data_IF_663882959667
#
_entry.id   IF_663882959667
#
_cell.length_a   1.000
_cell.length_b   1.000
_cell.length_c   1.000
_cell.angle_alpha   90.00
_cell.angle_beta   90.00
_cell.angle_gamma   90.00
#
_symmetry.space_group_name_H-M   'P 1'
#
loop_
_entity.id
_entity.type
_entity.pdbx_description
1 polymer ?
#
# COMPACT_ATOMS: atom_id res chain seq x y z
N UNK A 1 -12.02 19.63 -10.09
CA UNK A 1 -12.20 18.66 -9.19
C UNK A 1 -13.09 18.15 -8.48
N UNK A 2 -13.87 17.32 -7.81
CA UNK A 2 -14.63 17.17 -6.71
C UNK A 2 -13.49 17.54 -5.47
N UNK A 3 -14.40 18.55 -4.63
CA UNK A 3 -14.04 18.79 -3.34
C UNK A 3 -13.47 17.64 -2.36
N UNK A 4 -12.99 16.67 -2.44
CA UNK A 4 -12.45 16.12 -1.81
C UNK A 4 -12.09 16.35 -0.19
N UNK A 5 -13.28 16.40 0.77
CA UNK A 5 -13.32 16.66 1.61
C UNK A 5 -12.70 15.47 2.73
N UNK A 6 -11.40 15.79 2.69
CA UNK A 6 -11.46 14.28 4.20
C UNK A 6 -11.90 14.57 5.19
N UNK A 7 -12.59 13.42 5.71
CA UNK A 7 -13.13 13.04 6.96
C UNK A 7 -12.51 11.61 7.78
N UNK A 8 -11.11 11.25 7.23
CA UNK A 8 -10.44 10.28 7.53
C UNK A 8 -9.79 10.95 8.86
N UNK A 9 -8.99 12.45 8.72
CA UNK A 9 -8.26 12.81 9.74
C UNK A 9 -8.71 12.81 10.92
N UNK A 10 -10.06 13.13 11.08
CA UNK A 10 -10.46 13.38 12.54
C UNK A 10 -9.98 11.90 13.24
N UNK A 11 -10.40 10.24 12.64
CA UNK A 11 -10.12 9.51 13.67
C UNK A 11 -8.54 8.84 13.04
N UNK A 12 -7.68 9.32 12.46
CA UNK A 12 -7.09 8.96 12.34
C UNK A 12 -5.81 9.72 13.10
N UNK A 13 -5.84 11.04 13.59
CA UNK A 13 -4.87 12.05 14.02
C UNK A 13 -5.07 11.73 15.31
N UNK A 14 -5.84 11.52 15.87
CA UNK A 14 -5.37 11.25 17.24
C UNK A 14 -5.44 9.83 17.79
N UNK A 15 -5.64 8.79 16.62
CA UNK A 15 -5.22 7.42 16.61
C UNK A 15 -3.52 7.19 16.76
N UNK A 16 -3.02 8.20 15.73
CA UNK A 16 -1.46 7.66 15.93
C UNK A 16 -0.98 8.88 16.99
N UNK A 17 -1.52 10.02 17.41
CA UNK A 17 -0.91 10.92 18.79
C UNK A 17 -0.87 10.23 19.91
N UNK A 18 -1.79 9.28 20.09
CA UNK A 18 -1.52 8.21 20.81
C UNK A 18 -0.65 7.12 21.34
N UNK A 19 -0.83 6.33 20.01
CA UNK A 19 0.36 5.56 19.96
C UNK A 19 2.20 6.25 20.00
N UNK A 20 1.93 6.73 19.46
CA UNK A 20 3.03 8.12 19.44
C UNK A 20 3.41 8.48 20.51
N UNK A 21 2.51 9.12 21.48
CA UNK A 21 2.95 9.17 23.14
C UNK A 21 3.10 8.28 23.82
N UNK A 22 2.84 7.04 23.56
CA UNK A 22 3.38 5.77 23.94
C UNK A 22 4.44 4.78 23.60
N UNK A 23 4.99 4.85 22.39
CA UNK A 23 6.17 4.92 22.09
C UNK A 23 7.38 5.84 22.44
N UNK A 24 6.75 7.36 22.42
CA UNK A 24 8.13 8.14 23.02
C UNK A 24 8.12 7.87 24.66
N UNK A 25 7.38 6.98 24.99
CA UNK A 25 7.06 6.88 26.97
C UNK A 25 8.12 5.80 26.89
N UNK A 26 7.67 4.86 25.80
CA UNK A 26 8.35 3.83 26.07
C UNK A 26 10.18 3.93 25.58
N UNK A 27 10.45 5.06 24.76
CA UNK A 27 11.99 4.69 24.39
C UNK A 27 12.44 6.13 25.26
N UNK A 28 12.00 6.66 26.50
CA UNK A 28 12.48 8.02 27.22
C UNK A 28 13.57 7.81 27.75
N UNK A 29 14.44 6.84 27.58
CA UNK A 29 15.27 6.68 28.36
C UNK A 29 16.42 6.45 27.05
N UNK A 30 15.99 6.19 26.08
CA UNK A 30 17.02 5.97 24.85
C UNK A 30 17.62 7.22 24.35
N UNK A 31 19.00 7.56 24.49
CA UNK A 31 19.53 8.14 23.90
C UNK A 31 19.83 8.47 21.92
N UNK A 32 19.11 7.56 21.38
CA UNK A 32 19.14 7.00 20.47
C UNK A 32 17.71 6.25 20.30
N UNK A 33 16.40 7.34 20.33
CA UNK A 33 14.77 6.55 20.05
C UNK A 33 14.85 6.47 18.46
N UNK A 34 14.39 5.22 17.86
CA UNK A 34 13.91 4.69 16.71
C UNK A 34 12.93 5.99 16.06
N UNK A 35 12.53 6.23 14.86
CA UNK A 35 11.32 6.72 14.49
C UNK A 35 10.02 5.67 14.97
N UNK A 36 8.71 6.34 14.64
CA UNK A 36 7.65 5.60 14.75
C UNK A 36 7.30 5.26 13.32
N UNK A 37 7.00 3.77 13.22
CA UNK A 37 6.58 3.66 11.57
C UNK A 37 5.42 3.39 11.87
N UNK A 38 4.37 4.20 10.86
CA UNK A 38 3.24 4.00 10.42
C UNK A 38 2.83 3.23 8.86
N UNK A 39 2.26 2.37 8.83
CA UNK A 39 1.98 1.44 7.60
C UNK A 39 0.35 2.00 7.58
N UNK A 40 0.59 2.19 6.34
CA UNK A 40 -1.19 2.79 5.78
C UNK A 40 -1.70 2.19 3.62
N UNK A 41 -2.71 0.98 4.43
CA UNK A 41 -3.37 0.77 3.32
C UNK A 41 -4.56 1.52 2.56
N UNK A 42 -4.68 1.37 1.57
CA UNK A 42 -6.10 1.49 1.17
C UNK A 42 -6.53 1.43 -0.66
N UNK A 43 -6.80 0.74 -1.11
CA UNK A 43 -7.74 0.50 -2.34
C UNK A 43 -6.98 1.95 -3.02
N UNK A 44 -6.95 1.53 -4.28
CA UNK A 44 -6.54 2.51 -5.41
C UNK A 44 -7.94 4.29 -5.70
N UNK A 45 -7.87 5.44 -5.73
CA UNK A 45 -8.25 6.30 -5.35
C UNK A 45 -9.32 6.51 -4.49
N UNK A 46 -8.99 5.99 -3.18
CA UNK A 46 -9.81 5.25 -1.58
C UNK A 46 -9.52 7.12 -0.95
N UNK A 47 -8.27 8.18 -1.29
CA UNK A 47 -8.02 9.28 -0.81
C UNK A 47 -6.58 8.74 0.08
N UNK A 48 -5.83 7.67 0.16
CA UNK A 48 -4.62 7.62 0.60
C UNK A 48 -3.77 8.56 0.56
N UNK A 49 -3.22 9.13 -0.41
CA UNK A 49 -2.38 10.10 -0.59
C UNK A 49 -3.19 11.36 0.18
N UNK A 50 -4.08 12.07 0.10
CA UNK A 50 -4.55 13.48 0.67
C UNK A 50 -4.53 13.29 2.18
N UNK A 51 -4.79 11.79 2.59
CA UNK A 51 -4.91 11.44 4.03
C UNK A 51 -2.99 11.73 4.92
N UNK A 52 -2.00 11.15 3.77
CA UNK A 52 -0.78 10.98 4.25
C UNK A 52 -0.41 12.43 4.44
N UNK A 53 -0.97 13.46 2.81
CA UNK A 53 -0.33 14.87 3.52
C UNK A 53 -1.04 15.52 4.26
N UNK A 54 -2.06 15.07 4.08
CA UNK A 54 -2.89 15.67 5.87
C UNK A 54 -1.81 15.67 6.83
N UNK A 55 -1.90 14.15 7.30
CA UNK A 55 -0.83 13.42 8.35
C UNK A 55 0.56 13.98 8.32
N UNK A 56 0.82 14.35 6.89
CA UNK A 56 2.68 15.05 7.12
C UNK A 56 2.45 16.37 7.43
N UNK A 57 1.75 16.91 6.94
CA UNK A 57 1.08 18.31 7.63
C UNK A 57 0.93 18.57 8.75
N UNK A 58 0.12 17.77 9.40
CA UNK A 58 -0.58 17.93 10.80
C UNK A 58 0.89 17.33 11.86
N UNK A 59 1.40 16.65 11.42
CA UNK A 59 2.62 16.19 12.25
C UNK A 59 3.75 17.09 12.40
N UNK A 60 4.05 17.54 11.15
CA UNK A 60 5.34 18.34 11.27
C UNK A 60 4.92 20.14 11.51
N UNK A 61 3.54 20.33 11.68
CA UNK A 61 3.10 21.78 12.12
C UNK A 61 3.16 21.93 13.66
N UNK A 62 3.11 23.09 14.30
CA UNK A 62 2.64 23.08 15.58
C UNK A 62 1.61 22.94 15.58
N UNK A 63 0.98 22.45 16.99
CA UNK A 63 2.42 22.09 18.13
C UNK A 63 2.83 20.81 18.40
N UNK A 64 2.84 20.10 17.21
CA UNK A 64 3.53 18.35 17.05
C UNK A 64 5.18 18.81 17.19
N UNK A 65 5.48 19.27 15.42
CA UNK A 65 6.67 20.14 14.85
C UNK A 65 8.23 18.52 14.91
N UNK A 66 6.99 17.63 14.07
CA UNK A 66 7.61 16.42 14.10
C UNK A 66 8.24 16.06 12.41
N UNK A 67 9.36 15.85 12.56
CA UNK A 67 10.35 15.24 11.58
C UNK A 67 9.41 14.19 10.67
N UNK A 68 8.80 14.39 9.51
CA UNK A 68 7.96 12.89 8.80
C UNK A 68 8.81 13.06 7.88
N UNK A 69 8.80 11.34 7.53
CA UNK A 69 9.11 10.95 5.85
C UNK A 69 7.74 9.84 5.69
N UNK A 70 7.94 10.26 4.36
CA UNK A 70 6.57 9.65 3.49
C UNK A 70 7.36 8.44 2.53
N UNK A 71 7.14 7.36 2.84
CA UNK A 71 8.62 6.27 1.96
C UNK A 71 6.82 5.58 1.23
N UNK A 72 6.78 5.65 -0.08
CA UNK A 72 5.74 4.64 -1.01
C UNK A 72 6.23 3.63 -1.29
N UNK A 73 5.47 2.82 -1.27
CA UNK A 73 5.72 1.24 -2.10
C UNK A 73 6.26 1.01 -3.52
N UNK A 74 5.70 2.18 -3.89
CA UNK A 74 5.11 2.21 -5.47
C UNK A 74 7.19 3.00 -5.79
N UNK A 75 7.77 3.64 -4.60
CA UNK A 75 9.15 3.96 -5.04
C UNK A 75 10.26 2.87 -4.96
N UNK A 76 9.61 1.54 -4.41
CA UNK A 76 10.39 0.25 -4.38
C UNK A 76 10.01 -0.71 -5.41
N UNK A 77 9.53 -0.54 -6.63
CA UNK A 77 8.96 -0.93 -7.80
C UNK A 77 10.64 -1.52 -8.47
N UNK A 78 11.01 -2.64 -8.70
CA UNK A 78 12.42 -3.10 -9.39
C UNK A 78 12.56 -2.39 -10.45
N UNK A 79 13.88 -2.30 -10.54
CA UNK A 79 14.35 -1.14 -11.68
C UNK A 79 14.10 -2.35 -13.00
N UNK A 80 13.73 -1.06 -14.26
CA UNK A 80 12.84 -1.51 -15.32
C UNK A 80 13.66 -2.55 -16.02
N UNK A 81 15.09 -3.45 -15.75
CA UNK A 81 15.58 -4.27 -16.12
C UNK A 81 15.11 -5.36 -15.73
N UNK A 82 15.39 -5.32 -14.30
CA UNK A 82 14.91 -6.15 -12.92
C UNK A 82 13.22 -6.75 -13.39
N UNK A 83 12.05 -5.95 -13.71
CA UNK A 83 11.05 -6.31 -14.39
C UNK A 83 10.83 -6.65 -15.96
N UNK A 84 11.83 -6.50 -16.36
CA UNK A 84 11.71 -6.78 -17.63
C UNK A 84 12.26 -8.53 -17.79
N UNK A 85 13.23 -8.41 -17.07
CA UNK A 85 13.58 -10.32 -16.29
C UNK A 85 12.47 -11.25 -15.53
N UNK A 86 11.93 -10.57 -15.07
CA UNK A 86 10.90 -11.48 -14.23
C UNK A 86 9.68 -11.24 -14.97
N UNK A 87 9.33 -10.78 -15.88
CA UNK A 87 8.58 -10.77 -16.87
C UNK A 87 8.84 -12.11 -17.94
N UNK A 88 10.08 -12.08 -18.56
CA UNK A 88 10.88 -13.08 -18.99
C UNK A 88 10.49 -14.51 -18.24
N UNK A 89 11.05 -14.54 -17.42
CA UNK A 89 10.76 -15.82 -16.15
C UNK A 89 9.46 -16.42 -15.74
N UNK A 90 8.43 -15.70 -16.04
CA UNK A 90 7.00 -15.50 -15.87
C UNK A 90 6.19 -15.45 -17.01
N UNK A 91 6.35 -15.74 -18.56
CA UNK A 91 5.83 -15.17 -19.63
C UNK A 91 4.27 -15.65 -19.34
N UNK A 92 3.47 -16.75 -18.95
CA UNK A 92 2.56 -17.18 -18.95
C UNK A 92 1.44 -16.26 -17.83
N UNK A 93 2.28 -15.73 -17.18
CA UNK A 93 1.48 -15.06 -15.24
C UNK A 93 1.35 -13.54 -15.65
N UNK A 94 0.00 -13.23 -15.96
CA UNK A 94 -0.39 -11.91 -16.72
C UNK A 94 0.19 -10.96 -15.72
N UNK A 95 -0.03 -11.51 -13.90
CA UNK A 95 0.25 -10.56 -13.03
C UNK A 95 1.29 -9.90 -12.98
N UNK A 96 2.49 -10.61 -13.67
CA UNK A 96 4.06 -9.95 -13.33
C UNK A 96 4.84 -9.72 -14.87
N UNK A 97 3.40 -9.82 -15.74
CA UNK A 97 4.40 -8.55 -16.95
C UNK A 97 4.64 -7.17 -16.56
N UNK A 98 3.90 -6.27 -15.64
CA UNK A 98 4.43 -5.19 -15.33
C UNK A 98 4.48 -5.15 -14.18
N UNK A 99 5.01 -3.61 -13.69
CA UNK A 99 4.78 -3.10 -12.24
C UNK A 99 3.27 -3.45 -11.37
N UNK A 100 3.54 -3.74 -10.48
CA UNK A 100 2.16 -3.39 -9.83
C UNK A 100 2.00 -4.57 -8.04
N UNK A 101 2.38 -6.03 -8.68
CA UNK A 101 1.34 -7.06 -7.78
C UNK A 101 3.05 -7.26 -6.74
N UNK A 102 2.79 -7.63 -5.79
CA UNK A 102 3.27 -8.83 -5.13
C UNK A 102 4.77 -9.40 -5.99
N UNK A 103 6.14 -8.96 -5.49
CA UNK A 103 7.23 -10.01 -6.39
C UNK A 103 7.27 -8.99 -7.50
N UNK A 104 6.65 -7.51 -7.23
CA UNK A 104 7.70 -6.29 -8.59
C UNK A 104 7.96 -5.62 -8.10
N UNK A 105 8.22 -5.27 -6.17
CA UNK A 105 9.03 -4.56 -5.45
C UNK A 105 10.25 -5.22 -5.54
N UNK A 106 11.29 -4.20 -4.85
CA UNK A 106 12.63 -4.44 -4.16
C UNK A 106 12.45 -4.38 -2.89
N UNK A 107 12.06 -5.81 -2.34
CA UNK A 107 12.33 -5.51 -0.20
C UNK A 107 13.61 -5.92 -0.21
N UNK A 108 14.85 -6.52 -0.55
CA UNK A 108 16.04 -5.90 0.02
C UNK A 108 16.17 -4.62 0.08
N UNK A 109 15.67 -3.72 -0.63
CA UNK A 109 16.27 -2.35 -1.18
C UNK A 109 15.06 -1.59 0.08
N UNK A 110 14.03 -2.48 0.72
CA UNK A 110 13.07 -1.89 1.42
C UNK A 110 13.57 -1.92 3.04
N UNK A 111 13.88 -2.98 3.52
CA UNK A 111 14.55 -3.73 4.24
C UNK A 111 16.05 -2.71 4.97
N UNK A 112 17.18 -2.62 3.69
CA UNK A 112 17.55 -1.76 4.03
C UNK A 112 17.30 -0.50 4.50
N UNK A 113 16.43 0.01 3.92
CA UNK A 113 16.16 1.67 4.51
C UNK A 113 15.44 1.76 5.76
N UNK A 114 14.50 0.93 6.44
CA UNK A 114 13.98 0.45 7.25
C UNK A 114 14.89 0.47 8.49
N UNK A 115 15.83 -0.08 7.84
CA UNK A 115 17.37 -0.43 9.20
C UNK A 115 17.85 0.54 9.11
N UNK A 116 18.38 1.20 8.24
CA UNK A 116 18.89 2.30 8.30
C UNK A 116 18.09 3.52 9.20
N UNK A 117 16.99 4.02 9.00
CA UNK A 117 15.94 4.88 9.76
C UNK A 117 16.13 4.06 10.47
N UNK A 118 16.02 3.28 11.33
CA UNK A 118 15.69 2.58 13.04
C UNK A 118 16.85 3.21 13.54
N UNK A 119 18.18 3.19 12.48
CA UNK A 119 19.46 3.51 13.57
C UNK A 119 19.47 5.42 13.41
N UNK A 120 18.74 5.97 12.70
CA UNK A 120 18.83 7.16 12.84
C UNK A 120 20.20 7.80 11.69
N UNK A 121 20.62 6.89 10.89
CA UNK A 121 21.39 6.92 9.98
C UNK A 121 21.14 7.95 8.79
N UNK A 122 22.13 8.75 8.26
CA UNK A 122 21.95 9.32 6.92
C UNK A 122 21.01 8.13 6.21
N UNK A 123 20.08 8.89 5.61
CA UNK A 123 19.38 7.38 4.69
C UNK A 123 18.63 8.20 3.38
N UNK A 124 19.10 7.61 1.89
CA UNK A 124 18.32 8.21 0.88
C UNK A 124 17.44 7.28 0.92
N UNK A 125 16.01 7.89 0.82
CA UNK A 125 14.55 7.54 -0.05
C UNK A 125 14.60 7.62 -0.86
N UNK A 126 14.40 5.91 -1.82
CA UNK A 126 13.92 5.48 -3.17
C UNK A 126 12.90 6.26 -3.83
N UNK A 127 13.46 6.75 -5.26
CA UNK A 127 12.30 7.24 -5.85
C UNK A 127 12.21 6.68 -7.23
N UNK A 128 10.71 6.59 -7.51
CA UNK A 128 10.51 5.97 -8.95
C UNK A 128 9.94 6.61 -9.92
N UNK A 129 10.43 6.75 -11.27
CA UNK A 129 9.96 7.56 -12.43
C UNK A 129 9.05 6.37 -13.20
N UNK A 130 7.80 6.62 -12.94
CA UNK A 130 6.94 6.01 -13.64
C UNK A 130 6.30 6.53 -14.84
N UNK A 131 7.32 7.65 -15.76
CA UNK A 131 7.15 7.49 -16.49
C UNK A 131 8.19 6.95 -17.78
N UNK A 132 9.22 6.86 -17.11
CA UNK A 132 10.55 6.59 -17.97
C UNK A 132 9.90 4.86 -18.70
N UNK A 133 10.83 5.08 -19.73
CA UNK A 133 10.43 4.06 -20.58
C UNK A 133 9.15 3.67 -21.32
N UNK A 134 8.35 4.75 -21.58
CA UNK A 134 7.18 4.91 -22.28
C UNK A 134 5.57 4.57 -21.51
N UNK A 135 6.43 4.96 -20.08
CA UNK A 135 5.02 4.79 -19.01
C UNK A 135 5.17 3.17 -18.02
N UNK A 136 6.63 2.64 -18.58
CA UNK A 136 6.50 1.29 -18.17
C UNK A 136 7.49 1.05 -16.46
N UNK A 137 8.09 2.88 -16.50
CA UNK A 137 8.39 3.00 -15.60
C UNK A 137 10.00 2.42 -15.08
N UNK A 138 11.13 3.07 -14.23
CA UNK A 138 12.29 2.94 -14.09
C UNK A 138 12.71 3.66 -12.47
N UNK A 139 13.39 2.74 -11.82
CA UNK A 139 13.90 3.65 -10.44
C UNK A 139 14.43 4.95 -10.95
N UNK A 140 14.18 5.45 -10.28
CA UNK A 140 15.03 7.44 -10.82
C UNK A 140 16.69 6.96 -9.60
N UNK A 141 17.76 7.66 -10.70
CA UNK A 141 19.21 7.45 -10.18
C UNK A 141 19.49 7.64 -8.53
N UNK A 142 20.19 7.06 -7.68
CA UNK A 142 20.18 7.09 -6.27
C UNK A 142 21.24 8.41 -5.81
N UNK A 143 21.52 8.77 -6.87
CA UNK A 143 22.42 10.49 -6.46
C UNK A 143 21.06 11.46 -6.68
N UNK A 144 20.20 11.09 -6.95
CA UNK A 144 18.87 12.53 -6.78
C UNK A 144 17.88 12.03 -5.81
N UNK A 145 17.91 10.83 -5.25
CA UNK A 145 17.34 10.30 -3.87
C UNK A 145 17.55 11.56 -3.07
N UNK A 146 16.20 12.05 -1.92
CA UNK A 146 15.99 13.01 -0.99
C UNK A 146 17.02 11.95 0.17
N UNK A 147 17.87 12.91 0.90
CA UNK A 147 18.57 11.79 2.00
C UNK A 147 17.84 12.75 3.06
N UNK A 148 17.06 11.69 3.94
CA UNK A 148 17.16 12.02 5.54
C UNK A 148 18.13 11.83 6.69
N UNK A 149 18.11 12.10 7.49
CA UNK A 149 18.76 12.07 8.81
C UNK A 149 19.99 13.02 8.68
N UNK A 150 20.31 13.70 7.74
CA UNK A 150 21.52 14.71 7.93
C UNK A 150 21.78 15.51 8.65
N UNK A 151 20.83 16.22 10.04
CA UNK A 151 21.11 16.65 11.30
C UNK A 151 20.60 15.66 12.44
N UNK A 152 21.62 14.80 12.79
CA UNK A 152 21.67 14.19 13.96
C UNK A 152 21.02 15.01 15.21
N UNK A 153 20.70 16.43 15.32
CA UNK A 153 20.28 16.57 16.50
C UNK A 153 18.89 16.78 16.35
N UNK A 154 17.88 16.75 14.85
CA UNK A 154 16.66 16.17 14.40
C UNK A 154 16.08 15.31 13.77
N UNK A 155 16.14 14.04 14.28
CA UNK A 155 16.29 12.99 13.19
C UNK A 155 14.77 12.75 13.07
N UNK A 156 14.66 11.96 11.99
CA UNK A 156 13.05 11.84 11.55
C UNK A 156 12.41 10.63 12.71
N UNK A 157 11.27 11.63 13.07
CA UNK A 157 10.36 10.98 14.43
C UNK A 157 9.31 10.08 13.69
N UNK A 158 9.05 10.10 12.70
CA UNK A 158 7.64 9.65 12.00
C UNK A 158 7.92 8.91 10.61
N UNK A 159 7.70 7.66 10.15
CA UNK A 159 7.67 7.55 8.50
C UNK A 159 6.40 7.02 8.47
N UNK A 160 6.22 7.32 7.41
CA UNK A 160 4.46 7.08 6.52
C UNK A 160 4.78 6.21 5.88
N UNK A 161 4.77 4.90 5.74
CA UNK A 161 5.04 3.88 5.09
C UNK A 161 3.24 3.50 4.11
N UNK A 162 3.67 3.83 3.41
CA UNK A 162 2.32 3.81 2.19
C UNK A 162 2.20 2.89 0.87
N UNK A 163 1.08 2.51 0.44
CA UNK A 163 0.77 1.37 -0.69
C UNK A 163 -0.03 1.02 -0.54
N UNK A 164 -0.82 0.39 -2.34
CA UNK A 164 -2.12 -0.07 -2.30
C UNK A 164 -2.26 -1.85 -1.55
N UNK A 165 -1.21 -2.55 -1.71
CA UNK A 165 -1.12 -3.97 -1.04
C UNK A 165 0.07 -3.84 0.28
N UNK A 166 0.54 -2.94 0.84
CA UNK A 166 0.75 -2.57 2.04
C UNK A 166 0.28 -3.10 3.05
N UNK A 167 0.45 -4.52 4.05
CA UNK A 167 0.00 -5.02 5.09
C UNK A 167 -1.16 -6.00 4.69
N UNK A 168 -0.73 -6.68 3.03
CA UNK A 168 -1.57 -7.89 2.83
C UNK A 168 -0.79 -9.21 3.09
N UNK A 169 -0.85 -10.04 3.57
CA UNK A 169 -0.38 -11.32 3.91
C UNK A 169 -0.81 -12.43 3.20
N UNK A 170 0.51 -13.42 3.25
CA UNK A 170 -0.13 -14.27 2.36
C UNK A 170 -1.28 -15.38 3.01
N UNK A 171 -1.70 -15.96 2.03
CA UNK A 171 -2.97 -17.23 2.47
C UNK A 171 -2.42 -18.65 2.71
N UNK A 172 -3.06 -19.51 3.74
CA UNK A 172 -2.75 -20.88 3.57
C UNK A 172 -2.97 -21.38 1.94
N UNK A 173 -2.00 -22.29 1.63
CA UNK A 173 -2.62 -23.03 0.21
C UNK A 173 -3.59 -23.49 -0.08
N UNK A 174 -4.38 -24.17 1.25
CA UNK A 174 -5.67 -24.81 1.11
C UNK A 174 -6.81 -23.36 0.27
N UNK A 175 -6.49 -22.32 1.50
CA UNK A 175 -7.00 -21.09 1.66
C UNK A 175 -7.23 -20.98 0.04
N UNK A 176 -6.27 -20.47 -0.27
CA UNK A 176 -6.08 -20.03 -2.09
C UNK A 176 -7.02 -20.54 -2.83
N UNK A 177 -6.04 -22.48 -2.48
CA UNK A 177 -7.07 -22.86 -4.19
C UNK A 177 -8.61 -23.14 -3.63
N UNK A 178 -9.15 -22.57 -2.28
CA UNK A 178 -10.69 -22.85 -1.80
C UNK A 178 -10.93 -21.97 -2.59
N UNK A 179 -10.63 -20.10 -2.40
CA UNK A 179 -11.01 -19.02 -2.90
C UNK A 179 -11.43 -18.97 -4.48
N UNK A 180 -9.87 -19.50 -5.06
CA UNK A 180 -10.09 -19.73 -6.86
C UNK A 180 -10.39 -20.69 -7.26
N UNK A 181 -10.51 -21.97 -6.96
CA UNK A 181 -11.90 -22.45 -7.20
C UNK A 181 -13.28 -22.29 -6.67
N UNK A 182 -13.49 -21.33 -5.96
CA UNK A 182 -15.02 -20.89 -5.83
C UNK A 182 -14.99 -19.27 -7.01
N UNK A 183 -13.90 -18.78 -7.37
CA UNK A 183 -13.76 -17.78 -8.11
C UNK A 183 -14.29 -18.13 -9.96
N UNK A 184 -13.19 -19.56 -10.10
CA UNK A 184 -13.50 -19.99 -11.53
C UNK A 184 -14.98 -20.47 -11.33
N UNK A 185 -15.62 -21.15 -10.25
CA UNK A 185 -17.22 -21.72 -10.59
C UNK A 185 -18.16 -20.54 -11.20
N UNK A 186 -17.82 -19.55 -10.09
CA UNK A 186 -18.55 -18.51 -10.32
C UNK A 186 -18.80 -17.57 -11.77
N UNK A 187 -17.33 -18.01 -12.48
CA UNK A 187 -17.14 -17.22 -14.14
C UNK A 187 -18.10 -18.35 -14.57
N UNK A 188 -17.40 -19.68 -14.25
CA UNK A 188 -18.07 -20.46 -15.37
C UNK A 188 -19.64 -20.51 -15.42
N UNK A 189 -20.61 -20.34 -14.08
CA UNK A 189 -21.68 -20.02 -13.96
C UNK A 189 -22.55 -18.61 -14.17
N UNK A 190 -20.97 -17.75 -14.79
CA UNK A 190 -21.55 -16.21 -15.12
C UNK A 190 -23.16 -16.15 -16.01
N UNK A 191 -23.85 -15.45 -16.24
CA UNK A 191 -24.88 -15.28 -17.22
C UNK A 191 -25.47 -14.29 -17.44
N UNK A 192 -25.92 -13.84 -17.99
CA UNK A 192 -26.55 -12.70 -18.55
C UNK A 192 -27.41 -11.79 -17.31
N UNK A 193 -28.07 -13.21 -16.40
CA UNK A 193 -28.46 -12.36 -14.64
C UNK A 193 -28.00 -12.23 -13.96
N UNK A 194 -27.02 -13.23 -14.16
CA UNK A 194 -25.73 -13.32 -12.32
C UNK A 194 -24.17 -13.57 -13.11
N UNK A 195 -23.56 -11.77 -13.11
CA UNK A 195 -22.73 -11.48 -13.54
C UNK A 195 -21.55 -11.76 -12.64
N UNK A 196 -20.38 -12.28 -12.80
CA UNK A 196 -19.47 -12.25 -12.50
C UNK A 196 -18.41 -11.06 -12.26
N UNK A 197 -18.56 -10.73 -11.56
CA UNK A 197 -17.36 -9.17 -11.30
C UNK A 197 -16.26 -9.54 -10.63
N UNK A 198 -15.89 -10.20 -10.28
CA UNK A 198 -14.39 -10.33 -10.19
C UNK A 198 -13.69 -10.26 -11.00
N UNK A 199 -11.91 -10.67 -10.76
CA UNK A 199 -10.68 -11.06 -11.77
C UNK A 199 -10.05 -12.23 -11.07
N UNK A 200 -10.62 -12.63 -10.05
CA UNK A 200 -9.49 -14.05 -9.64
C UNK A 200 -9.99 -15.21 -10.07
N UNK A 201 -11.21 -15.67 -10.76
CA UNK A 201 -11.68 -16.68 -11.83
C UNK A 201 -10.44 -16.39 -13.02
N UNK A 202 -10.11 -15.46 -13.65
CA UNK A 202 -9.33 -15.00 -14.96
C UNK A 202 -8.24 -15.53 -14.87
N UNK A 203 -7.53 -16.10 -13.52
CA UNK A 203 -6.17 -15.79 -13.64
C UNK A 203 -6.04 -17.48 -12.92
N UNK A 204 -4.88 -18.38 -13.47
CA UNK A 204 -4.36 -19.94 -12.79
C UNK A 204 -4.03 -19.71 -11.98
N UNK A 205 -4.72 -21.14 -10.95
CA UNK A 205 -3.83 -21.03 -9.76
C UNK A 205 -2.21 -20.77 -9.20
N UNK A 206 -1.08 -21.18 -10.26
CA UNK A 206 -0.36 -20.80 -10.58
C UNK A 206 0.45 -19.88 -10.41
N UNK A 207 -0.38 -18.63 -11.40
CA UNK A 207 0.28 -17.13 -11.36
C UNK A 207 -0.33 -16.63 -10.03
N UNK A 208 -1.48 -16.96 -9.74
CA UNK A 208 -1.84 -16.14 -7.75
C UNK A 208 -1.18 -16.94 -7.08
N UNK A 209 -0.52 -18.13 -6.91
CA UNK A 209 0.40 -18.92 -6.16
C UNK A 209 1.63 -18.44 -5.81
N UNK A 210 2.01 -17.68 -7.30
CA UNK A 210 3.48 -16.91 -7.30
C UNK A 210 3.13 -15.81 -6.51
N UNK A 211 2.27 -14.81 -6.83
CA UNK A 211 1.80 -13.70 -5.93
C UNK A 211 1.65 -13.84 -4.47
N UNK A 212 1.23 -15.32 -3.98
CA UNK A 212 0.52 -15.18 -2.34
C UNK A 212 2.38 -15.64 -2.04
N UNK A 213 2.97 -16.21 -2.74
CA UNK A 213 4.75 -16.67 -1.92
C UNK A 213 4.90 -15.54 -1.96
N UNK A 214 5.17 -14.68 -2.68
CA UNK A 214 5.80 -13.45 -2.82
C UNK A 214 5.57 -12.46 -1.49
N UNK A 215 4.26 -12.61 -0.97
CA UNK A 215 3.70 -11.57 -0.14
C UNK A 215 4.67 -12.43 1.11
N UNK A 216 4.97 -13.32 1.43
CA UNK A 216 5.75 -13.77 2.42
C UNK A 216 7.44 -12.89 2.90
N UNK A 217 7.75 -12.36 1.84
CA UNK A 217 8.74 -11.47 1.91
C UNK A 217 8.44 -10.07 2.58
N UNK A 218 7.07 -9.59 2.15
CA UNK A 218 6.65 -8.18 2.29
C UNK A 218 6.12 -8.88 3.69
N UNK A 219 6.10 -9.76 5.07
CA UNK A 219 5.43 -9.66 6.23
C UNK A 219 6.87 -9.18 6.52
N UNK A 220 8.08 -9.33 6.13
CA UNK A 220 9.29 -8.75 6.64
C UNK A 220 9.53 -7.25 7.19
N UNK A 221 8.33 -6.54 5.60
CA UNK A 221 8.30 -5.40 6.00
C UNK A 221 7.32 -4.92 7.04
N UNK A 222 6.03 -4.98 7.24
CA UNK A 222 5.36 -5.36 7.98
C UNK A 222 5.20 -5.89 9.41
N UNK A 223 6.18 -6.37 9.55
CA UNK A 223 7.09 -6.35 10.90
C UNK A 223 7.57 -5.31 11.47
N UNK A 224 8.30 -4.34 11.17
CA UNK A 224 9.06 -3.37 10.87
C UNK A 224 8.31 -1.81 11.41
N UNK A 225 6.12 -2.32 10.91
CA UNK A 225 5.53 -0.86 11.43
C UNK A 225 4.86 -1.57 13.19
N UNK A 226 4.70 -0.14 13.49
CA UNK A 226 4.35 0.11 14.57
C UNK A 226 2.97 0.42 15.33
N UNK A 227 2.08 1.11 14.11
CA UNK A 227 0.91 1.38 13.57
C UNK A 227 0.53 0.88 12.42
N UNK A 228 -1.33 0.61 11.94
CA UNK A 228 -1.03 0.33 11.10
C UNK A 228 -2.76 1.23 10.65
N UNK A 229 -3.00 1.59 9.37
CA UNK A 229 -4.47 2.32 8.94
C UNK A 229 -4.57 1.76 7.70
N UNK A 230 -5.78 1.30 7.70
CA UNK A 230 -6.68 0.67 6.31
C UNK A 230 -7.98 1.64 5.98
N UNK A 231 -7.94 1.98 5.01
CA UNK A 231 -8.80 2.55 4.37
C UNK A 231 -9.78 1.75 3.93
N UNK A 232 -10.60 1.24 4.07
CA UNK A 232 -11.53 -0.23 3.59
C UNK A 232 -12.42 0.40 2.87
N UNK A 233 -12.99 -0.44 1.73
CA UNK A 233 -13.79 0.33 1.00
C UNK A 233 -15.29 -0.28 1.36
N UNK A 234 -16.47 -0.23 1.71
CA UNK A 234 -17.77 -0.70 1.69
C UNK A 234 -18.15 -2.03 0.78
N UNK A 235 -17.52 -1.34 -0.40
CA UNK A 235 -17.76 -2.41 -1.75
C UNK A 235 -16.10 -2.48 -2.31
N UNK A 236 -15.20 -3.29 -2.53
CA UNK A 236 -14.22 -3.12 -3.24
C UNK A 236 -14.16 -2.86 -4.71
N UNK A 237 -15.10 -2.72 -5.46
CA UNK A 237 -15.62 -2.29 -6.81
C UNK A 237 -15.34 -1.02 -6.95
N UNK A 238 -16.06 -0.33 -5.63
CA UNK A 238 -15.68 1.18 -5.80
C UNK A 238 -14.18 1.56 -6.55
N UNK A 239 -13.24 0.82 -6.64
CA UNK A 239 -11.84 1.17 -7.25
C UNK A 239 -11.94 1.30 -8.71
N UNK A 240 -12.93 0.87 -9.42
CA UNK A 240 -12.82 1.24 -11.12
C UNK A 240 -13.48 2.22 -10.97
N UNK A 241 -14.72 3.15 -10.73
CA UNK A 241 -14.97 4.14 -10.50
C UNK A 241 -14.06 5.18 -10.07
N UNK A 242 -13.31 4.96 -8.96
CA UNK A 242 -12.86 5.70 -8.19
C UNK A 242 -11.09 5.89 -9.20
N UNK A 243 -10.66 5.13 -10.12
CA UNK A 243 -9.55 5.07 -10.66
C UNK A 243 -10.06 5.73 -12.10
N UNK A 244 -11.17 5.75 -12.71
CA UNK A 244 -11.72 6.71 -13.72
C UNK A 244 -12.03 7.56 -13.42
N UNK A 245 -12.19 8.24 -12.36
CA UNK A 245 -12.54 9.61 -11.31
C UNK A 245 -10.71 10.10 -11.42
N UNK A 246 -10.00 9.50 -11.08
CA UNK A 246 -8.57 9.94 -11.07
C UNK A 246 -7.74 10.36 -12.40
N UNK A 247 -8.24 9.17 -13.27
CA UNK A 247 -7.49 9.35 -14.52
C UNK A 247 -8.47 10.15 -15.49
N UNK A 248 -9.34 10.43 -15.66
CA UNK A 248 -10.07 12.05 -15.46
C UNK A 248 -9.54 13.39 -15.42
N UNK A 249 -9.34 12.79 -13.95
CA UNK A 249 -8.49 14.38 -13.55
C UNK A 249 -7.43 14.54 -14.14
N UNK A 250 -6.33 13.36 -14.43
CA UNK A 250 -4.97 13.78 -14.60
C UNK A 250 -5.37 13.87 -16.41
N UNK A 251 -6.25 13.47 -17.29
CA UNK A 251 -6.18 13.71 -18.67
C UNK A 251 -6.75 15.13 -18.56
N UNK A 252 -7.24 15.58 -17.75
CA UNK A 252 -7.96 17.17 -17.56
C UNK A 252 -6.74 18.28 -17.78
N UNK A 253 -5.45 17.25 -16.51
CA UNK A 253 -4.64 18.34 -15.80
C UNK A 253 -3.59 18.30 -16.51
N UNK A 254 -3.59 17.30 -17.78
CA UNK A 254 -1.72 17.42 -18.38
C UNK A 254 -2.17 16.93 -20.17
N UNK A 255 -3.62 16.48 -20.44
CA UNK A 255 -3.94 16.45 -22.03
C UNK A 255 -3.69 14.95 -22.50
N UNK A 256 -3.00 14.31 -21.51
CA UNK A 256 -3.09 12.72 -21.89
C UNK A 256 -3.18 11.57 -20.45
N UNK A 257 -3.28 10.36 -21.39
CA UNK A 257 -3.98 9.59 -19.65
C UNK A 257 -4.39 8.60 -20.61
N UNK A 258 -4.49 7.03 -19.87
CA UNK A 258 -5.62 6.07 -20.25
C UNK A 258 -6.98 6.05 -21.01
N UNK A 259 -6.99 5.46 -21.73
CA UNK A 259 -9.09 5.33 -21.63
C UNK A 259 -9.51 4.33 -20.46
N UNK A 260 -10.82 4.79 -20.77
CA UNK A 260 -11.21 4.18 -19.80
C UNK A 260 -11.45 2.54 -19.75
N UNK A 261 -11.13 1.97 -20.70
CA UNK A 261 -11.15 0.76 -21.00
C UNK A 261 -9.82 0.46 -20.69
N UNK A 262 -8.65 0.82 -20.42
CA UNK A 262 -7.32 0.87 -20.02
C UNK A 262 -7.42 0.59 -18.82
N UNK A 263 -7.95 1.70 -18.34
CA UNK A 263 -8.38 1.89 -16.76
C UNK A 263 -8.54 0.84 -16.47
N UNK A 264 -9.58 0.48 -16.77
CA UNK A 264 -10.54 -1.39 -16.45
C UNK A 264 -9.22 -1.85 -16.70
N UNK A 265 -8.73 -2.20 -17.67
CA UNK A 265 -7.49 -3.13 -17.96
C UNK A 265 -6.70 -3.28 -16.51
N UNK A 266 -6.29 -1.80 -16.67
CA UNK A 266 -5.35 -1.33 -15.71
C UNK A 266 -5.90 -2.48 -13.75
N UNK A 267 -7.19 -1.72 -13.59
CA UNK A 267 -7.72 -2.12 -12.24
C UNK A 267 -7.54 -3.79 -12.20
N UNK A 268 -7.71 -4.20 -13.48
CA UNK A 268 -8.27 -5.53 -13.51
C UNK A 268 -7.40 -6.69 -13.11
N UNK A 269 -6.05 -5.70 -13.66
CA UNK A 269 -4.62 -6.57 -13.22
C UNK A 269 -4.49 -6.54 -11.81
N UNK A 270 -4.81 -5.94 -10.59
CA UNK A 270 -4.58 -5.48 -9.12
C UNK A 270 -6.06 -6.30 -8.41
N UNK A 271 -7.25 -6.23 -8.80
CA UNK A 271 -8.36 -7.00 -8.35
C UNK A 271 -8.07 -8.20 -7.60
N UNK A 272 -7.58 -9.07 -8.26
CA UNK A 272 -7.23 -10.40 -7.53
C UNK A 272 -7.09 -10.29 -6.70
N UNK A 273 -6.28 -9.68 -6.18
CA UNK A 273 -5.11 -9.29 -4.75
C UNK A 273 -6.09 -8.52 -3.72
N UNK A 274 -6.81 -7.60 -4.01
CA UNK A 274 -7.90 -7.64 -3.05
C UNK A 274 -9.49 -8.53 -2.77
N UNK A 275 -9.62 -8.87 -3.61
CA UNK A 275 -10.36 -10.69 -3.22
C UNK A 275 -9.59 -11.43 -2.62
N UNK A 276 -8.46 -11.83 -2.49
CA UNK A 276 -7.75 -12.61 -1.53
C UNK A 276 -7.24 -12.06 -0.58
N UNK A 277 -7.14 -11.20 -0.27
CA UNK A 277 -5.70 -10.28 0.69
C UNK A 277 -6.86 -9.16 1.63
N UNK A 278 -7.78 -8.65 1.43
CA UNK A 278 -8.39 -7.75 1.73
C UNK A 278 -8.79 -7.84 3.15
N UNK A 279 -9.36 -9.31 2.93
CA UNK A 279 -9.78 -10.04 4.49
C UNK A 279 -8.80 -10.33 5.61
N UNK A 280 -7.59 -10.65 4.99
CA UNK A 280 -6.43 -10.89 6.53
C UNK A 280 -6.36 -9.39 7.04
N UNK A 281 -6.50 -8.57 5.87
CA UNK A 281 -5.97 -6.95 7.05
C UNK A 281 -7.01 -6.30 7.58
N UNK A 282 -8.76 -7.09 7.59
CA UNK A 282 -9.95 -6.67 8.35
C UNK A 282 -9.49 -7.27 9.01
N UNK A 283 -8.80 -8.62 9.88
CA UNK A 283 -8.77 -9.29 11.04
C UNK A 283 -7.40 -8.46 11.64
N UNK A 284 -6.68 -8.12 11.39
CA UNK A 284 -5.56 -7.29 11.85
C UNK A 284 -4.41 -7.36 11.48
N UNK A 285 -3.63 -6.83 10.66
CA UNK A 285 -2.16 -6.68 9.92
C UNK A 285 -1.49 -7.30 11.08
N UNK A 286 -0.96 -7.49 12.19
CA UNK A 286 -0.11 -7.57 13.32
C UNK A 286 -0.68 -8.65 14.47
N UNK A 287 -1.41 -9.60 13.98
CA UNK A 287 -2.00 -10.50 14.58
C UNK A 287 -1.24 -11.87 14.28
N UNK A 288 -0.93 -12.40 15.42
CA UNK A 288 0.48 -13.76 14.97
C UNK A 288 1.54 -13.26 14.49
N UNK A 289 1.95 -11.66 14.67
CA UNK A 289 2.65 -11.36 14.37
C UNK A 289 4.06 -10.43 15.88
N UNK A 290 2.71 -9.65 16.70
CA UNK A 290 3.17 -9.62 18.09
C UNK A 290 2.18 -10.10 18.75
N UNK A 291 2.73 -9.94 20.15
CA UNK A 291 2.19 -10.27 21.45
C UNK A 291 1.07 -9.26 21.75
N UNK A 292 1.09 -7.53 21.15
CA UNK A 292 1.05 -6.57 22.08
C UNK A 292 0.11 -6.10 20.50
N UNK A 293 -0.27 -7.00 19.27
CA UNK A 293 -0.73 -6.39 18.43
C UNK A 293 -2.02 -5.34 18.39
N UNK A 294 -2.79 -6.01 19.73
CA UNK A 294 -4.39 -5.26 19.86
C UNK A 294 -4.02 -3.82 19.85
N UNK A 295 -5.08 -2.97 19.32
CA UNK A 295 -5.41 -1.70 18.86
C UNK A 295 -4.37 -0.86 18.86
N UNK A 296 -3.52 -1.48 17.81
CA UNK A 296 -2.20 -0.63 16.67
C UNK A 296 -2.92 -0.71 15.38
N UNK A 297 -4.09 -1.15 14.96
CA UNK A 297 -4.84 -1.08 13.69
C UNK A 297 -6.17 0.18 14.03
N UNK A 298 -6.08 1.00 13.06
CA UNK A 298 -7.60 1.73 12.57
C UNK A 298 -8.19 1.15 11.22
N UNK A 299 -9.12 0.65 11.50
CA UNK A 299 -9.88 0.79 9.53
C UNK A 299 -10.82 1.69 9.43
N UNK A 300 -11.21 1.90 8.80
CA UNK A 300 -11.77 3.39 7.91
C UNK A 300 -12.73 2.42 6.55
N UNK A 301 -14.10 2.09 7.27
CA UNK A 301 -14.98 1.83 6.39
C UNK A 301 -15.41 3.31 5.37
N UNK A 302 -15.13 3.20 4.32
CA UNK A 302 -15.11 3.89 3.64
C UNK A 302 -16.86 3.62 2.53
N UNK A 303 -17.49 4.84 2.04
CA UNK A 303 -18.68 4.08 1.30
C UNK A 303 -17.97 4.95 -0.17
N UNK A 304 -18.87 4.91 -1.55
CA UNK A 304 -18.58 4.95 -2.57
C UNK A 304 -18.39 6.41 -3.22
N UNK A 305 -18.55 7.27 -2.16
CA UNK A 305 -18.62 8.71 -1.82
C UNK A 305 -17.60 8.93 -1.00
N UNK A 306 -16.47 8.18 -1.12
CA UNK A 306 -15.11 8.07 0.05
C UNK A 306 -15.38 8.37 1.34
N UNK A 307 -16.70 8.82 2.33
CA UNK A 307 -16.63 9.24 3.32
C UNK A 307 -16.86 7.98 4.00
N UNK A 308 -16.54 8.60 5.08
CA UNK A 308 -16.28 7.43 6.30
C UNK A 308 -17.74 6.84 6.93
N UNK A 309 -18.20 5.88 6.86
CA UNK A 309 -19.08 5.13 7.43
C UNK A 309 -19.08 4.03 8.94
N UNK A 310 -17.48 3.39 9.15
CA UNK A 310 -17.24 3.14 10.00
C UNK A 310 -15.92 3.29 10.55
N UNK A 311 -15.83 2.92 11.55
CA UNK A 311 -14.22 3.57 12.24
C UNK A 311 -13.89 2.17 13.56
N UNK A 312 -13.41 1.47 13.17
CA UNK A 312 -12.85 0.19 13.73
C UNK A 312 -11.53 0.28 14.16
N UNK A 313 -11.84 -0.22 15.53
CA UNK A 313 -9.77 -0.38 16.51
C UNK A 313 -9.85 -1.51 16.47
N UNK A 314 -8.76 -1.98 16.22
CA UNK A 314 -8.37 -4.07 15.98
C UNK A 314 -6.82 -3.88 16.87
#
# INVERSE_FOLDING_TARGET
MPDIRDDKAQYVVPFILSLLAEHQKACSTSSNPPPFFIGLNGVQGAGKTVLVDILKTTLSSPPHNLSVVVFSLDDLYLTHADQVALAQSHPDNPLLQHRGQPSTHDIPLALSVFASLKQNKPTKIPQYNKAAFSGQGDRVPESEWEEVNTNPSHPVHVVLFEGWCVGFRPLAQEVLESKHAAAVAALENSTADILYKGRLGHNTLESITTINNALKKYDEITTQLDAFIHIDALDPQYVYKWRLEQEAGLRAARGSGMTDEQVKHFVDGYYPAYELYTDTLRQGVFRGIKDDWQSKQLRLVVGEDRKVREVVKI
#
